data_IF_659695278661
#
_entry.id   IF_659695278661
#
_cell.length_a   1.000
_cell.length_b   1.000
_cell.length_c   1.000
_cell.angle_alpha   90.00
_cell.angle_beta   90.00
_cell.angle_gamma   90.00
#
_symmetry.space_group_name_H-M   'P 1'
#
loop_
_entity.id
_entity.type
_entity.pdbx_description
1 polymer ?
#
# COMPACT_ATOMS: atom_id res chain seq x y z
N UNK A 1 0.87 -4.63 11.25
CA UNK A 1 0.98 -6.16 10.52
C UNK A 1 2.00 -7.12 10.34
N UNK A 2 3.00 -7.07 11.26
CA UNK A 2 4.06 -8.11 11.34
C UNK A 2 5.20 -8.08 10.38
N UNK A 3 4.94 -7.33 9.32
CA UNK A 3 6.18 -6.77 8.60
C UNK A 3 7.59 -5.98 8.79
N UNK A 4 8.35 -6.48 8.34
CA UNK A 4 9.58 -6.10 9.00
C UNK A 4 9.92 -4.83 7.61
N UNK A 5 10.99 -4.04 7.45
CA UNK A 5 11.33 -2.88 6.57
C UNK A 5 11.68 -3.62 5.15
N UNK A 6 12.99 -4.69 5.31
CA UNK A 6 12.63 -5.37 3.53
C UNK A 6 10.80 -5.42 3.17
N UNK A 7 10.11 -6.13 3.75
CA UNK A 7 9.00 -6.56 3.45
C UNK A 7 7.75 -5.89 2.98
N UNK A 8 7.97 -4.98 3.85
CA UNK A 8 7.16 -3.34 3.24
C UNK A 8 7.73 -2.41 2.54
N UNK A 9 9.04 -2.52 1.91
CA UNK A 9 9.44 -2.27 0.71
C UNK A 9 9.06 -3.28 -0.50
N UNK A 10 9.31 -4.29 -0.17
CA UNK A 10 8.74 -5.54 -1.49
C UNK A 10 7.16 -5.11 -1.44
N UNK A 11 6.58 -5.51 -0.85
CA UNK A 11 4.95 -5.10 -1.10
C UNK A 11 4.28 -3.61 -1.81
N UNK A 12 5.30 -2.87 -1.70
CA UNK A 12 4.97 -1.36 -1.78
C UNK A 12 5.83 -1.56 -3.96
N UNK A 13 6.21 -2.64 -4.09
CA UNK A 13 6.60 -3.02 -5.44
C UNK A 13 5.47 -3.51 -6.31
N UNK A 14 4.37 -3.52 -6.16
CA UNK A 14 2.66 -4.17 -6.08
C UNK A 14 2.40 -2.76 -7.24
N UNK A 15 3.04 -1.72 -6.78
CA UNK A 15 2.16 -0.37 -6.91
C UNK A 15 3.37 0.05 -8.83
N UNK A 16 3.53 -1.10 -9.23
CA UNK A 16 4.21 -1.17 -10.37
C UNK A 16 2.98 -1.64 -11.96
N UNK A 17 2.05 -2.51 -11.11
CA UNK A 17 0.88 -2.51 -11.42
C UNK A 17 -0.41 -1.90 -11.43
N UNK A 18 -1.48 -1.42 -12.17
CA UNK A 18 -2.78 -0.41 -12.31
C UNK A 18 -2.00 1.48 -12.16
N UNK A 19 -2.81 1.55 -11.49
CA UNK A 19 -2.95 3.43 -11.82
C UNK A 19 -3.99 3.50 -10.57
N UNK A 20 -3.75 4.63 -10.15
CA UNK A 20 -4.63 6.03 -9.45
C UNK A 20 -6.06 6.22 -10.10
N UNK A 21 -6.99 6.69 -9.20
CA UNK A 21 -8.19 7.27 -9.90
C UNK A 21 -8.93 8.23 -9.46
N UNK A 22 -8.67 9.44 -9.49
CA UNK A 22 -9.00 10.69 -8.86
C UNK A 22 -10.64 10.37 -8.09
N UNK A 23 -11.69 9.63 -8.31
CA UNK A 23 -12.97 9.31 -8.09
C UNK A 23 -13.04 8.20 -6.99
N UNK A 24 -11.67 7.34 -6.98
CA UNK A 24 -11.41 6.48 -5.83
C UNK A 24 -10.53 7.09 -4.51
N UNK A 25 -9.66 7.24 -4.87
CA UNK A 25 -8.32 7.98 -4.02
C UNK A 25 -8.31 9.44 -4.21
N UNK A 26 -8.87 9.90 -5.36
CA UNK A 26 -7.97 11.06 -5.18
C UNK A 26 -7.04 11.51 -5.93
N UNK A 27 -6.24 10.54 -6.12
CA UNK A 27 -5.03 10.93 -6.95
C UNK A 27 -4.95 10.21 -8.21
N UNK A 28 -4.03 10.77 -9.45
CA UNK A 28 -4.42 10.38 -10.57
C UNK A 28 -2.90 9.79 -11.21
N UNK A 29 -3.24 9.10 -12.45
CA UNK A 29 -2.05 8.15 -13.27
C UNK A 29 -1.59 6.94 -12.64
N UNK A 30 -0.83 6.53 -13.37
CA UNK A 30 -0.24 5.41 -13.21
C UNK A 30 1.54 5.24 -12.72
N UNK A 31 1.92 4.75 -12.17
CA UNK A 31 3.60 4.76 -11.78
C UNK A 31 4.14 4.40 -12.61
N UNK A 32 4.60 3.39 -14.04
CA UNK A 32 5.11 3.38 -14.74
C UNK A 32 4.40 3.35 -16.21
N UNK A 33 5.30 2.84 -17.33
CA UNK A 33 5.48 3.05 -18.43
C UNK A 33 3.93 1.67 -19.24
N UNK A 34 4.59 1.09 -18.74
CA UNK A 34 3.74 -0.32 -18.76
C UNK A 34 2.84 -1.20 -17.57
N UNK A 35 2.12 -0.54 -17.08
CA UNK A 35 0.95 -0.68 -16.00
C UNK A 35 0.06 -2.28 -15.73
N UNK A 36 0.84 -3.26 -16.94
CA UNK A 36 0.04 -4.24 -17.15
C UNK A 36 0.76 -5.47 -17.34
N UNK A 37 1.83 -5.28 -17.30
CA UNK A 37 3.19 -6.17 -17.08
C UNK A 37 3.91 -5.99 -15.67
N UNK A 38 3.80 -7.34 -14.54
CA UNK A 38 4.69 -7.08 -13.55
C UNK A 38 6.30 -7.24 -14.14
N UNK A 39 6.90 -6.55 -13.25
CA UNK A 39 8.74 -6.17 -13.98
C UNK A 39 8.89 -5.17 -12.33
N UNK A 40 10.56 -4.86 -12.10
CA UNK A 40 10.85 -3.97 -11.51
C UNK A 40 10.66 -2.81 -11.57
N UNK A 41 10.54 -1.83 -12.62
CA UNK A 41 10.63 -0.48 -13.15
C UNK A 41 9.79 0.35 -12.30
N UNK A 42 8.98 0.46 -11.44
CA UNK A 42 8.43 1.18 -9.93
C UNK A 42 9.63 1.45 -9.13
N UNK A 43 10.51 0.40 -8.67
CA UNK A 43 11.58 0.90 -8.18
C UNK A 43 13.32 1.91 -8.72
N UNK A 44 13.09 0.82 -10.30
CA UNK A 44 14.18 1.61 -10.65
C UNK A 44 13.56 3.39 -11.34
N UNK A 45 12.52 3.19 -11.23
CA UNK A 45 11.52 4.83 -12.02
C UNK A 45 11.90 5.50 -10.51
N UNK A 46 11.16 5.17 -9.86
CA UNK A 46 11.33 5.90 -8.45
C UNK A 46 12.54 6.49 -7.99
N UNK A 47 13.91 5.60 -8.20
CA UNK A 47 14.90 6.22 -7.59
C UNK A 47 15.99 6.88 -8.76
N UNK A 48 15.34 6.99 -10.45
CA UNK A 48 15.93 7.77 -11.39
C UNK A 48 15.60 8.71 -11.72
N UNK A 49 13.81 8.79 -12.05
CA UNK A 49 13.49 10.12 -12.58
C UNK A 49 13.60 11.54 -11.40
N UNK A 50 14.05 12.41 -11.70
CA UNK A 50 13.21 13.89 -11.17
C UNK A 50 11.62 13.99 -10.70
N UNK A 51 10.90 13.58 -9.57
CA UNK A 51 10.37 13.62 -9.16
C UNK A 51 9.97 15.15 -8.65
N UNK A 52 8.83 15.56 -9.31
CA UNK A 52 8.36 17.16 -9.26
C UNK A 52 7.21 17.45 -8.47
N UNK A 53 7.09 18.25 -7.38
CA UNK A 53 5.72 18.02 -6.50
C UNK A 53 4.65 18.82 -7.51
N UNK A 54 3.55 17.82 -7.86
CA UNK A 54 1.96 18.26 -8.32
C UNK A 54 1.09 18.39 -7.32
N UNK A 55 -0.07 19.75 -7.24
CA UNK A 55 -1.02 19.61 -7.14
C UNK A 55 -2.18 19.07 -8.04
N UNK A 56 -3.18 18.06 -8.02
CA UNK A 56 -4.11 18.14 -8.57
C UNK A 56 -5.16 18.82 -8.44
N UNK A 57 -6.32 19.42 -9.49
CA UNK A 57 -7.76 19.68 -9.06
C UNK A 57 -8.34 19.79 -8.23
N UNK A 58 -8.41 18.24 -7.37
CA UNK A 58 -8.73 18.06 -6.20
C UNK A 58 -7.95 18.82 -4.86
N UNK A 59 -6.95 19.75 -5.17
CA UNK A 59 -5.92 19.99 -3.96
C UNK A 59 -5.18 19.13 -3.13
N UNK A 60 -5.14 17.50 -3.94
CA UNK A 60 -4.62 16.52 -3.27
C UNK A 60 -2.69 16.57 -3.72
N UNK A 61 -1.96 16.88 -3.19
CA UNK A 61 -0.58 16.58 -3.38
C UNK A 61 -0.11 15.23 -3.89
N UNK A 62 0.92 15.57 -5.05
CA UNK A 62 1.74 14.01 -5.56
C UNK A 62 2.50 14.41 -6.48
N UNK A 63 3.55 13.14 -6.79
CA UNK A 63 4.46 13.72 -7.64
C UNK A 63 4.47 13.48 -8.96
N UNK A 64 4.78 14.36 -9.56
CA UNK A 64 4.47 14.10 -10.83
C UNK A 64 6.38 13.98 -12.03
N UNK A 65 6.08 13.13 -13.00
CA UNK A 65 7.13 13.35 -14.04
C UNK A 65 6.55 13.12 -15.88
N UNK A 66 7.03 14.21 -16.30
CA UNK A 66 6.64 13.78 -17.94
C UNK A 66 7.85 13.98 -18.35
N UNK A 67 7.99 12.65 -19.56
CA UNK A 67 8.41 12.66 -20.31
C UNK A 67 8.57 13.01 -21.85
N UNK A 68 9.36 14.15 -21.62
CA UNK A 68 8.95 14.94 -22.93
C UNK A 68 9.12 14.37 -24.59
N UNK A 69 9.52 13.30 -24.73
CA UNK A 69 9.82 12.59 -26.18
C UNK A 69 8.51 11.74 -26.28
N UNK A 70 7.84 10.92 -25.04
CA UNK A 70 6.86 10.48 -25.26
C UNK A 70 5.69 10.81 -25.00
N UNK A 71 5.90 11.97 -24.36
CA UNK A 71 4.68 12.59 -23.56
C UNK A 71 3.91 11.30 -22.81
N UNK A 72 4.60 10.94 -21.98
CA UNK A 72 4.27 9.88 -21.02
C UNK A 72 4.34 10.60 -19.75
N UNK A 73 3.08 11.06 -19.10
CA UNK A 73 3.16 11.09 -17.93
C UNK A 73 2.95 10.18 -16.46
N UNK A 74 3.57 10.00 -15.84
CA UNK A 74 3.88 9.26 -14.70
C UNK A 74 3.68 10.11 -13.07
N UNK A 75 3.36 9.23 -12.10
CA UNK A 75 3.36 9.94 -10.76
C UNK A 75 3.92 8.77 -9.86
N UNK A 76 4.55 9.72 -9.00
CA UNK A 76 4.70 8.83 -7.49
C UNK A 76 3.61 9.52 -6.82
N UNK A 77 3.16 8.72 -5.26
CA UNK A 77 2.55 9.72 -4.38
C UNK A 77 3.49 9.64 -3.10
N UNK A 78 3.15 10.56 -2.12
CA UNK A 78 4.09 10.96 -1.08
C UNK A 78 4.52 9.56 -0.49
N UNK A 79 3.56 8.43 -0.07
CA UNK A 79 3.87 7.24 0.33
C UNK A 79 5.16 6.31 -0.22
N UNK A 80 5.02 6.65 -1.50
CA UNK A 80 6.41 6.35 -2.52
C UNK A 80 7.45 6.94 -2.75
N UNK A 81 7.56 8.12 -2.33
CA UNK A 81 8.53 9.25 -1.97
C UNK A 81 9.34 8.72 -0.10
N UNK A 82 8.47 8.57 0.40
CA UNK A 82 8.60 8.14 1.76
C UNK A 82 9.65 6.95 1.88
N UNK A 83 9.98 5.78 0.96
CA UNK A 83 10.53 4.76 0.99
C UNK A 83 11.59 5.09 0.58
N UNK A 84 12.20 6.19 -0.17
CA UNK A 84 13.81 6.69 -0.58
C UNK A 84 13.90 7.80 0.52
N UNK A 85 12.86 8.61 1.17
CA UNK A 85 13.49 9.18 2.16
C UNK A 85 13.74 8.54 3.96
N UNK A 86 13.75 7.64 3.82
CA UNK A 86 13.41 6.18 5.15
C UNK A 86 15.24 6.14 5.06
N UNK A 87 15.97 5.87 6.04
CA UNK A 87 17.43 5.08 6.12
C UNK A 87 17.42 3.61 6.32
N UNK A 88 15.95 2.94 6.93
CA UNK A 88 15.82 1.36 6.29
C UNK A 88 15.27 0.94 5.30
N UNK A 89 14.60 1.46 4.66
CA UNK A 89 13.47 1.56 3.08
C UNK A 89 14.28 1.95 1.88
N UNK A 90 15.39 2.82 2.14
CA UNK A 90 15.74 3.25 0.83
C UNK A 90 16.90 2.20 0.23
N UNK A 91 17.25 1.55 1.09
CA UNK A 91 18.74 0.54 0.70
C UNK A 91 18.30 -0.84 -0.17
N UNK A 92 16.77 -0.68 0.09
CA UNK A 92 15.85 -1.95 -0.48
C UNK A 92 14.87 -1.73 -1.71
N UNK A 93 14.72 -0.17 -1.68
CA UNK A 93 14.45 0.25 -2.75
C UNK A 93 15.46 0.41 -3.93
N UNK A 94 16.22 0.60 -3.73
CA UNK A 94 18.27 0.35 -4.62
C UNK A 94 18.11 -0.84 -5.10
N UNK A 95 18.19 -1.65 -4.35
CA UNK A 95 18.60 -3.38 -4.24
C UNK A 95 17.24 -3.97 -5.24
N UNK A 96 16.45 -3.56 -5.13
CA UNK A 96 15.05 -4.21 -6.19
C UNK A 96 15.06 -3.49 -7.72
N UNK A 97 15.40 -1.78 -7.72
CA UNK A 97 15.77 -1.38 -8.97
C UNK A 97 16.90 -2.09 -9.77
N UNK A 98 18.10 -2.22 -9.29
CA UNK A 98 19.11 -3.24 -9.86
C UNK A 98 18.82 -4.45 -10.05
N UNK A 99 18.39 -5.27 -8.97
CA UNK A 99 17.99 -6.62 -9.51
C UNK A 99 16.60 -6.89 -9.19
N UNK A 100 16.01 -7.34 -10.35
CA UNK A 100 14.65 -7.93 -10.55
C UNK A 100 14.63 -9.36 -9.90
N UNK A 101 15.35 -10.12 -10.04
CA UNK A 101 15.41 -11.16 -9.41
C UNK A 101 14.95 -11.59 -7.92
N UNK A 102 15.83 -10.86 -7.26
CA UNK A 102 16.11 -10.36 -5.63
C UNK A 102 14.32 -9.93 -5.53
N UNK A 103 13.75 -8.81 -6.19
CA UNK A 103 12.85 -8.42 -5.76
C UNK A 103 11.34 -9.32 -5.99
N UNK A 104 11.33 -10.21 -7.58
CA UNK A 104 10.16 -11.19 -7.63
C UNK A 104 10.02 -12.25 -6.51
N UNK A 105 11.95 -12.79 -6.10
CA UNK A 105 11.90 -13.68 -5.54
C UNK A 105 11.22 -13.49 -3.85
N UNK A 106 11.42 -11.90 -2.91
CA UNK A 106 10.95 -11.21 -1.94
C UNK A 106 9.66 -11.23 -2.54
N UNK A 107 9.07 -10.57 -3.04
CA UNK A 107 7.94 -10.24 -3.40
C UNK A 107 6.74 -11.55 -3.03
N UNK A 108 7.51 -12.68 -4.03
CA UNK A 108 6.42 -13.56 -4.25
C UNK A 108 5.84 -14.37 -2.57
N UNK A 109 6.80 -14.36 -1.36
CA UNK A 109 6.90 -14.52 -0.33
C UNK A 109 6.43 -14.00 0.90
N UNK A 110 6.59 -12.74 0.63
CA UNK A 110 5.58 -11.60 1.45
C UNK A 110 4.40 -11.88 1.06
N UNK A 111 4.12 -11.76 -0.27
CA UNK A 111 2.65 -11.54 -0.94
C UNK A 111 2.09 -12.65 -0.62
N UNK A 112 2.66 -13.87 -0.49
CA UNK A 112 2.13 -14.92 -0.02
C UNK A 112 1.51 -15.11 1.73
N UNK A 113 2.48 -14.45 2.13
CA UNK A 113 2.52 -14.06 3.87
C UNK A 113 1.63 -12.88 3.91
N UNK A 114 1.18 -12.05 3.01
CA UNK A 114 0.01 -11.27 3.28
C UNK A 114 -1.13 -11.93 3.42
N UNK A 115 -1.35 -12.45 2.30
CA UNK A 115 -2.82 -13.26 2.04
C UNK A 115 -2.95 -14.34 2.79
N UNK A 116 -1.92 -15.01 3.54
CA UNK A 116 -2.25 -15.84 4.33
C UNK A 116 -2.02 -15.19 5.89
N UNK A 117 -2.29 -14.09 6.19
CA UNK A 117 -1.71 -13.46 7.23
C UNK A 117 -3.31 -13.49 8.30
N UNK A 118 -3.11 -14.20 9.17
CA UNK A 118 -4.31 -14.91 10.50
C UNK A 118 -4.42 -15.78 10.11
N UNK A 119 -4.18 -16.76 8.96
CA UNK A 119 -4.43 -18.08 8.82
C UNK A 119 -3.36 -19.06 9.82
N UNK A 120 -4.04 -19.86 10.79
CA UNK A 120 -3.63 -21.39 11.27
C UNK A 120 -3.97 -22.56 10.67
N UNK A 121 -2.79 -23.08 10.57
CA UNK A 121 -2.90 -24.26 10.27
C UNK A 121 -2.47 -25.40 10.90
N UNK A 122 -3.06 -26.55 10.89
CA UNK A 122 -2.32 -28.07 11.33
C UNK A 122 -1.33 -28.36 10.92
N UNK A 123 -0.66 -29.58 11.12
CA UNK A 123 0.56 -30.41 10.72
C UNK A 123 0.11 -30.87 9.04
N UNK A 124 -1.50 -30.92 8.83
CA UNK A 124 -1.98 -31.79 7.88
C UNK A 124 -2.20 -30.23 7.05
N UNK A 125 -2.34 -29.24 7.40
CA UNK A 125 -2.40 -28.27 6.43
C UNK A 125 -4.04 -27.72 6.46
N UNK A 126 -4.85 -28.55 7.32
CA UNK A 126 -6.04 -27.64 7.39
C UNK A 126 -6.26 -26.58 8.30
N UNK A 127 -6.92 -25.70 8.24
CA UNK A 127 -7.34 -24.23 8.78
C UNK A 127 -8.15 -24.33 9.67
N UNK A 128 -7.48 -24.40 11.41
CA UNK A 128 -7.37 -24.40 12.45
C UNK A 128 -7.81 -23.23 13.29
N UNK A 129 -8.56 -21.78 12.26
CA UNK A 129 -9.04 -20.72 13.08
C UNK A 129 -10.03 -20.88 14.03
N UNK A 130 -10.35 -21.24 15.06
CA UNK A 130 -11.54 -21.29 15.83
C UNK A 130 -12.63 -20.16 15.75
N UNK A 131 -11.65 -18.81 15.07
CA UNK A 131 -12.80 -17.84 14.83
C UNK A 131 -14.37 -17.99 14.65
N UNK A 132 -14.30 -19.12 13.68
CA UNK A 132 -15.52 -19.68 13.33
C UNK A 132 -16.44 -20.24 14.42
N UNK A 133 -15.78 -20.95 15.04
CA UNK A 133 -16.84 -21.59 16.56
C UNK A 133 -16.87 -21.23 17.70
N UNK A 134 -15.96 -19.75 18.05
CA UNK A 134 -16.18 -18.80 18.85
C UNK A 134 -16.47 -17.51 18.85
N UNK A 135 -17.28 -17.27 17.70
CA UNK A 135 -17.72 -15.81 17.35
C UNK A 135 -16.98 -15.58 15.85
N UNK A 136 -17.38 -15.90 14.71
CA UNK A 136 -16.92 -15.45 13.35
C UNK A 136 -16.23 -14.20 13.04
N UNK A 137 -15.54 -14.25 12.37
CA UNK A 137 -15.62 -13.08 11.20
C UNK A 137 -16.56 -12.39 11.20
N UNK A 138 -16.70 -11.11 12.47
CA UNK A 138 -17.98 -10.00 11.86
C UNK A 138 -17.29 -9.30 11.08
N UNK A 139 -17.86 -9.28 9.60
CA UNK A 139 -17.36 -8.21 8.86
C UNK A 139 -17.40 -6.63 9.32
N UNK A 140 -16.25 -6.21 9.05
CA UNK A 140 -16.26 -4.04 9.30
C UNK A 140 -17.91 -3.96 8.77
N UNK A 141 -18.87 -3.48 9.49
CA UNK A 141 -20.57 -3.05 8.92
C UNK A 141 -19.79 -1.99 7.73
N UNK A 142 -20.79 -2.44 7.11
CA UNK A 142 -20.55 -1.42 5.50
C UNK A 142 -20.57 -0.35 5.41
N UNK A 143 -19.57 -0.29 4.94
CA UNK A 143 -18.80 1.60 4.34
C UNK A 143 -20.18 2.21 3.75
N UNK A 144 -20.31 3.32 4.12
CA UNK A 144 -21.47 4.31 3.71
C UNK A 144 -21.08 4.62 1.89
N UNK A 145 -22.61 3.97 1.31
CA UNK A 145 -22.69 3.94 0.12
C UNK A 145 -22.12 5.27 -0.68
N UNK A 146 -22.48 6.52 0.55
CA UNK A 146 -21.93 7.71 -0.08
C UNK A 146 -20.87 8.44 0.46
N UNK A 147 -19.86 8.97 -0.23
CA UNK A 147 -18.72 9.58 0.26
C UNK A 147 -19.17 10.32 1.47
N UNK A 148 -18.63 9.89 2.65
CA UNK A 148 -18.82 10.48 3.98
C UNK A 148 -17.41 11.13 4.37
N UNK A 149 -17.34 12.57 3.81
CA UNK A 149 -16.50 13.91 4.60
C UNK A 149 -17.04 14.36 5.57
N UNK A 150 -16.20 13.97 7.19
CA UNK A 150 -16.64 14.31 8.36
C UNK A 150 -15.40 15.14 8.54
N UNK A 151 -15.93 16.53 8.22
CA UNK A 151 -15.35 17.60 8.35
C UNK A 151 -14.46 18.21 9.55
N UNK A 152 -14.95 17.22 11.00
CA UNK A 152 -13.95 17.48 12.17
C UNK A 152 -13.53 16.34 12.36
N UNK A 153 -12.66 16.13 12.62
CA UNK A 153 -11.72 15.10 13.40
C UNK A 153 -10.07 15.20 13.84
N UNK A 154 -9.65 16.05 14.87
CA UNK A 154 -8.18 16.17 14.97
C UNK A 154 -7.69 17.48 14.36
N UNK A 155 -6.65 18.22 14.85
CA UNK A 155 -6.09 19.11 14.74
C UNK A 155 -5.20 19.13 13.50
N UNK A 156 -5.02 19.91 12.33
CA UNK A 156 -4.49 20.08 11.15
C UNK A 156 -5.12 18.96 10.03
N UNK A 157 -6.22 18.43 9.90
CA UNK A 157 -6.45 18.47 8.89
C UNK A 157 -6.22 17.08 8.07
N UNK A 158 -5.82 16.59 9.14
CA UNK A 158 -5.46 14.87 8.54
C UNK A 158 -6.40 14.11 9.10
N UNK A 159 -6.82 13.08 7.92
CA UNK A 159 -7.86 11.80 8.50
C UNK A 159 -7.70 11.19 9.24
N UNK A 160 -7.51 11.29 10.69
CA UNK A 160 -7.41 10.11 11.71
C UNK A 160 -8.44 9.34 12.43
N UNK A 161 -9.90 9.50 11.93
CA UNK A 161 -11.16 8.84 12.57
C UNK A 161 -11.07 7.37 12.26
N UNK A 162 -10.85 6.82 11.39
CA UNK A 162 -11.21 5.37 11.46
C UNK A 162 -10.05 4.59 12.20
N UNK A 163 -8.97 5.13 12.66
CA UNK A 163 -8.07 4.09 13.82
C UNK A 163 -8.63 3.84 15.14
N UNK A 164 -9.19 5.04 15.73
CA UNK A 164 -9.79 4.66 17.12
C UNK A 164 -11.18 3.80 17.31
N UNK A 165 -11.82 4.02 16.61
CA UNK A 165 -12.57 3.27 16.88
C UNK A 165 -12.66 1.81 16.48
N UNK A 166 -11.80 1.29 15.55
CA UNK A 166 -11.53 0.14 14.96
C UNK A 166 -10.98 -0.35 15.94
N UNK A 167 -9.38 0.33 16.66
CA UNK A 167 -8.66 -0.14 17.97
C UNK A 167 -9.69 -0.54 19.05
N UNK A 168 -10.84 0.18 19.60
CA UNK A 168 -11.40 -0.33 20.79
C UNK A 168 -12.19 -1.53 20.61
N UNK A 169 -12.63 -1.92 19.39
CA UNK A 169 -13.35 -2.69 18.90
C UNK A 169 -12.44 -3.89 19.24
N UNK A 170 -11.29 -3.49 18.36
CA UNK A 170 -10.16 -5.01 18.40
C UNK A 170 -9.68 -5.10 19.57
N UNK A 171 -9.10 -4.73 20.88
CA UNK A 171 -8.93 -4.32 21.57
C UNK A 171 -10.34 -5.31 22.76
N UNK A 172 -11.88 -4.73 22.64
CA UNK A 172 -12.43 -5.58 23.39
C UNK A 172 -12.81 -6.99 22.63
N UNK A 173 -12.25 -7.23 21.63
CA UNK A 173 -12.43 -8.91 20.95
C UNK A 173 -11.17 -9.28 21.40
N UNK A 174 -9.86 -8.98 21.33
CA UNK A 174 -8.37 -9.85 22.41
C UNK A 174 -9.11 -9.84 23.63
N UNK A 175 -9.73 -8.71 24.15
CA UNK A 175 -9.69 -9.43 25.79
C UNK A 175 -10.92 -10.30 25.95
N UNK A 176 -11.41 -11.29 24.86
CA UNK A 176 -12.61 -11.93 24.70
C UNK A 176 -11.74 -13.50 24.47
N UNK A 177 -10.55 -13.75 23.90
CA UNK A 177 -9.47 -14.89 23.59
C UNK A 177 -9.18 -15.20 24.83
#
# INVERSE_FOLDING_TARGET
MGFNDQEIVALSGAHNLGRCHSDRSGFEGKWVNNPTRFSNQYFKLLSTLPWEPRTLPSGIKQFGYTDEDTETELMMLPSDMALLADKGFAPWVKKYGEDKEVFFKDFSVVFAKLMELGIKRNERGEVTNLDNEKGGYISAPKKADTPGYKKHAGDEGQPVAEAEGLEKKNAQYRSRL
#
